data_IF_300289122735
#
_entry.id   IF_300289122735
#
_cell.length_a   1.000
_cell.length_b   1.000
_cell.length_c   1.000
_cell.angle_alpha   90.00
_cell.angle_beta   90.00
_cell.angle_gamma   90.00
#
_symmetry.space_group_name_H-M   'P 1'
#
loop_
_entity.id
_entity.type
_entity.pdbx_description
1 polymer ?
#
# COMPACT_ATOMS: atom_id res chain seq x y z
N UNK A 1 22.63 18.92 31.66
CA UNK A 1 21.87 18.52 30.09
C UNK A 1 20.68 18.39 29.58
N UNK A 2 20.18 19.27 29.08
CA UNK A 2 19.02 18.90 28.75
C UNK A 2 18.66 18.73 27.47
N UNK A 3 18.33 17.43 26.94
CA UNK A 3 18.30 16.90 25.83
C UNK A 3 17.62 17.62 25.26
N UNK A 4 18.21 18.02 24.01
CA UNK A 4 17.51 19.21 23.02
C UNK A 4 16.59 18.46 22.53
N UNK A 5 15.32 19.25 22.84
CA UNK A 5 13.53 18.84 22.58
C UNK A 5 13.56 19.17 20.86
N UNK A 6 14.26 19.95 20.36
CA UNK A 6 14.60 20.39 18.90
C UNK A 6 15.44 18.99 17.92
N UNK A 7 16.15 18.57 18.53
CA UNK A 7 17.09 17.15 18.20
C UNK A 7 15.50 15.68 17.75
N UNK A 8 15.22 16.16 18.76
CA UNK A 8 14.16 14.45 19.08
C UNK A 8 12.84 15.32 17.69
N UNK A 9 12.43 16.84 17.87
CA UNK A 9 11.42 16.94 17.03
C UNK A 9 12.46 17.25 15.24
N UNK A 10 13.11 17.40 15.48
CA UNK A 10 13.79 17.15 13.85
C UNK A 10 13.67 15.56 13.49
N UNK A 11 13.97 14.48 14.34
CA UNK A 11 13.93 13.50 14.43
C UNK A 11 12.72 13.02 13.85
N UNK A 12 11.62 13.06 14.80
CA UNK A 12 10.19 13.28 14.63
C UNK A 12 9.73 13.26 13.39
N UNK A 13 9.89 14.62 12.79
CA UNK A 13 9.31 15.32 11.80
C UNK A 13 9.77 14.05 10.54
N UNK A 14 11.36 14.14 10.18
CA UNK A 14 11.83 13.59 9.69
C UNK A 14 11.50 11.84 9.46
N UNK A 15 11.30 11.59 10.58
CA UNK A 15 10.35 10.24 10.35
C UNK A 15 9.09 10.17 9.80
N UNK A 16 8.41 10.67 10.10
CA UNK A 16 7.02 11.32 9.49
C UNK A 16 7.19 11.89 8.24
N UNK A 17 7.52 12.34 7.53
CA UNK A 17 8.18 12.83 6.20
C UNK A 17 8.65 11.73 5.44
N UNK A 18 9.39 10.50 6.25
CA UNK A 18 9.58 9.49 5.32
C UNK A 18 8.72 8.58 5.73
N UNK A 19 7.81 8.94 6.22
CA UNK A 19 6.20 7.69 6.43
C UNK A 19 5.76 7.78 5.23
N UNK A 20 6.57 7.38 4.10
CA UNK A 20 5.77 7.27 3.09
C UNK A 20 4.80 5.93 3.78
N UNK A 21 3.11 5.81 3.45
CA UNK A 21 2.33 4.80 3.68
C UNK A 21 2.58 4.00 3.08
N UNK A 22 3.03 3.22 2.57
CA UNK A 22 3.74 1.73 1.73
C UNK A 22 1.85 1.10 2.51
N UNK A 23 1.04 1.51 2.07
CA UNK A 23 -0.22 1.05 1.80
C UNK A 23 -0.38 0.36 0.35
N UNK A 24 1.10 -1.03 0.22
CA UNK A 24 1.02 -1.78 -0.50
C UNK A 24 -0.38 -2.26 -0.04
N UNK A 25 -1.24 -2.22 -0.89
CA UNK A 25 -2.99 -3.29 -1.03
C UNK A 25 -2.25 -3.56 -2.09
N UNK A 26 -1.90 -5.43 -1.43
CA UNK A 26 -1.04 -6.58 -2.27
C UNK A 26 -2.84 -7.23 -2.54
N UNK A 27 -3.75 -6.90 -2.02
CA UNK A 27 -5.06 -7.92 -1.73
C UNK A 27 -6.29 -7.23 -2.53
N UNK A 28 -5.76 -5.88 -2.84
CA UNK A 28 -7.07 -5.61 -3.78
C UNK A 28 -6.17 -4.95 -5.15
N UNK A 29 -7.20 -4.76 -6.01
CA UNK A 29 -7.01 -4.59 -7.26
C UNK A 29 -7.99 -4.02 -8.15
N UNK A 30 -7.98 -3.41 -9.18
CA UNK A 30 -8.81 -2.33 -9.78
C UNK A 30 -8.85 -2.84 -11.43
N UNK A 31 -10.11 -3.00 -11.60
CA UNK A 31 -10.99 -3.90 -12.48
C UNK A 31 -10.47 -2.79 -13.93
N UNK A 32 -9.87 -3.34 -15.16
CA UNK A 32 -9.62 -2.50 -16.03
C UNK A 32 -10.39 -2.59 -17.24
N UNK A 33 -11.08 -3.62 -17.60
CA UNK A 33 -12.01 -4.45 -18.41
C UNK A 33 -12.87 -5.61 -17.99
N UNK A 34 -13.68 -5.30 -18.36
CA UNK A 34 -15.06 -6.57 -18.38
C UNK A 34 -15.50 -7.22 -19.87
N UNK A 35 -15.67 -8.67 -20.12
CA UNK A 35 -16.22 -8.60 -21.43
C UNK A 35 -16.55 -10.57 -21.20
N UNK A 36 -17.57 -10.61 -22.06
CA UNK A 36 -17.75 -12.31 -21.40
C UNK A 36 -17.43 -12.86 -20.57
N UNK A 37 -17.89 -12.45 -19.46
CA UNK A 37 -17.50 -13.00 -17.79
C UNK A 37 -15.77 -13.03 -17.62
N UNK A 38 -15.26 -12.47 -18.53
CA UNK A 38 -13.75 -12.64 -17.98
C UNK A 38 -13.32 -11.18 -17.47
N UNK A 39 -12.89 -10.76 -16.50
CA UNK A 39 -12.62 -9.55 -16.07
C UNK A 39 -10.90 -9.69 -16.14
N UNK A 40 -10.19 -7.96 -16.81
CA UNK A 40 -8.79 -8.26 -16.63
C UNK A 40 -8.14 -7.16 -15.34
N UNK A 41 -7.86 -7.20 -14.18
CA UNK A 41 -7.71 -7.11 -13.21
C UNK A 41 -6.09 -6.64 -12.89
N UNK A 42 -5.92 -5.42 -12.80
CA UNK A 42 -4.34 -4.40 -12.42
C UNK A 42 -4.09 -4.84 -10.36
N UNK A 43 -3.45 -4.88 -10.43
CA UNK A 43 -3.00 -5.06 -8.79
C UNK A 43 -3.18 -6.57 -8.42
N UNK A 44 -3.55 -6.80 -7.04
CA UNK A 44 -3.42 -8.56 -6.18
C UNK A 44 -2.35 -9.26 -6.72
N UNK A 45 -1.67 -8.58 -5.74
CA UNK A 45 0.30 -8.66 -6.08
C UNK A 45 0.56 -10.45 -5.55
N UNK A 46 -0.40 -10.80 -4.45
CA UNK A 46 0.07 -11.91 -4.11
C UNK A 46 -1.09 -12.81 -4.18
N UNK A 47 -1.67 -13.04 -5.17
CA UNK A 47 -3.04 -13.74 -5.44
C UNK A 47 -2.32 -15.10 -6.41
N UNK A 48 -3.25 -16.39 -5.77
CA UNK A 48 -3.13 -17.49 -6.12
C UNK A 48 -3.33 -18.17 -7.15
N UNK A 49 -2.61 -18.77 -8.52
CA UNK A 49 -3.37 -19.47 -9.15
C UNK A 49 -4.46 -20.30 -9.19
N UNK A 50 -5.68 -19.94 -9.75
CA UNK A 50 -7.09 -20.48 -9.48
C UNK A 50 -7.46 -19.76 -8.02
N UNK A 51 -7.05 -19.14 -7.40
CA UNK A 51 -7.94 -18.30 -6.33
C UNK A 51 -9.27 -18.11 -6.52
N UNK A 52 -10.23 -17.85 -5.83
CA UNK A 52 -11.79 -17.19 -6.45
C UNK A 52 -11.27 -15.75 -5.24
N UNK A 53 -11.77 -14.70 -5.86
CA UNK A 53 -11.50 -13.61 -5.98
C UNK A 53 -12.97 -12.99 -6.02
N UNK A 54 -13.26 -12.10 -4.98
CA UNK A 54 -14.58 -11.35 -4.92
C UNK A 54 -14.65 -10.36 -5.23
N UNK A 55 -15.64 -9.87 -6.05
CA UNK A 55 -15.72 -8.68 -6.86
C UNK A 55 -16.30 -7.88 -6.32
#
# INVERSE_FOLDING_TARGET
MAIKAEEISALLRSQIENYESETSVTDVGTVLQIGDGIALIHGLNDVMAGELVEI
#
